data_IF_039136863999
#
_entry.id   IF_039136863999
#
_cell.length_a   1.000
_cell.length_b   1.000
_cell.length_c   1.000
_cell.angle_alpha   90.00
_cell.angle_beta   90.00
_cell.angle_gamma   90.00
#
_symmetry.space_group_name_H-M   'P 1'
#
loop_
_entity.id
_entity.type
_entity.pdbx_description
1 polymer ?
#
# COMPACT_ATOMS: atom_id res chain seq x y z
N UNK A 1 -7.39 19.41 -25.33
CA UNK A 1 -6.72 17.89 -25.29
C UNK A 1 -7.65 16.74 -24.57
N UNK A 2 -7.44 15.65 -25.04
CA UNK A 2 -8.13 14.50 -24.96
C UNK A 2 -7.05 13.48 -23.95
N UNK A 3 -7.82 13.30 -22.74
CA UNK A 3 -6.61 12.26 -21.62
C UNK A 3 -6.49 11.33 -22.60
N UNK A 4 -5.07 10.67 -22.82
CA UNK A 4 -4.49 9.84 -23.09
C UNK A 4 -4.35 8.45 -22.17
N UNK A 5 -4.46 7.23 -22.45
CA UNK A 5 -4.49 6.04 -22.00
C UNK A 5 -2.81 6.36 -20.77
N UNK A 6 -1.73 7.00 -21.29
CA UNK A 6 -0.59 6.75 -20.65
C UNK A 6 -0.43 8.15 -19.81
N UNK A 7 -1.83 9.06 -19.92
CA UNK A 7 -1.80 10.28 -18.91
C UNK A 7 -2.40 9.00 -17.65
N UNK A 8 -3.69 8.94 -18.01
CA UNK A 8 -4.06 7.85 -16.98
C UNK A 8 -3.64 6.86 -16.59
N UNK A 9 -2.23 6.59 -16.91
CA UNK A 9 -1.51 5.34 -15.69
C UNK A 9 -0.85 6.19 -15.16
N UNK A 10 -0.44 7.29 -16.33
CA UNK A 10 0.43 8.14 -14.72
C UNK A 10 0.30 8.62 -13.88
N UNK A 11 -1.15 9.22 -13.71
CA UNK A 11 -1.89 9.47 -12.77
C UNK A 11 -2.36 8.73 -11.57
N UNK A 12 -2.65 7.05 -12.29
CA UNK A 12 -2.71 5.96 -10.88
C UNK A 12 -1.35 6.19 -10.32
N UNK A 13 -0.19 6.21 -10.62
CA UNK A 13 0.64 5.91 -10.18
C UNK A 13 0.99 7.18 -8.87
N UNK A 14 1.15 8.45 -9.76
CA UNK A 14 1.06 9.42 -8.83
C UNK A 14 -0.06 9.15 -7.30
N UNK A 15 -1.25 9.21 -7.68
CA UNK A 15 -2.29 9.11 -6.88
C UNK A 15 -1.85 7.82 -5.69
N UNK A 16 -0.94 6.90 -5.88
CA UNK A 16 -0.06 5.80 -4.80
C UNK A 16 0.57 6.58 -4.38
N UNK A 17 1.83 7.23 -5.28
CA UNK A 17 2.66 8.55 -4.22
C UNK A 17 2.46 9.18 -3.11
N UNK A 18 1.44 9.64 -3.61
CA UNK A 18 0.67 10.59 -2.92
C UNK A 18 -0.26 10.43 -1.74
N UNK A 19 -0.62 9.77 -1.61
CA UNK A 19 -1.43 8.90 -0.68
C UNK A 19 -0.50 8.00 0.06
N UNK A 20 0.79 7.66 0.05
CA UNK A 20 2.04 7.34 0.81
C UNK A 20 2.42 8.25 1.56
N UNK A 21 3.05 9.49 0.69
CA UNK A 21 3.28 10.41 1.46
C UNK A 21 2.97 11.20 2.52
N UNK A 22 1.22 11.06 2.11
CA UNK A 22 0.25 11.52 3.34
C UNK A 22 -0.44 10.72 4.30
N UNK A 23 0.72 9.66 4.53
CA UNK A 23 0.00 8.35 5.54
C UNK A 23 -1.31 7.79 5.07
N UNK A 24 -2.16 7.58 4.39
CA UNK A 24 -3.37 7.16 3.96
C UNK A 24 -3.29 6.14 3.96
N UNK A 25 -2.60 5.60 3.06
CA UNK A 25 -2.20 3.79 3.18
C UNK A 25 -2.19 3.04 3.94
N UNK A 26 -2.51 2.25 4.20
CA UNK A 26 -2.06 1.21 5.70
C UNK A 26 -1.49 0.34 5.20
N UNK A 27 -0.83 -0.38 4.19
CA UNK A 27 -0.31 -1.47 3.77
C UNK A 27 0.63 -0.67 2.44
N UNK A 28 1.67 0.44 2.90
CA UNK A 28 2.73 1.39 2.34
C UNK A 28 3.86 0.61 2.21
N UNK A 29 4.39 1.28 1.20
CA UNK A 29 6.02 0.32 1.04
C UNK A 29 6.41 -0.34 2.31
N UNK A 30 6.55 1.18 3.11
CA UNK A 30 7.29 1.14 4.59
C UNK A 30 6.76 0.24 5.42
N UNK A 31 5.60 -0.13 5.47
CA UNK A 31 5.37 -1.00 6.32
C UNK A 31 5.36 -2.13 5.66
N UNK A 32 5.85 -2.64 4.33
CA UNK A 32 5.98 -3.73 3.65
C UNK A 32 7.67 -4.08 4.02
N UNK A 33 8.29 -2.79 4.10
CA UNK A 33 9.53 -3.25 4.48
C UNK A 33 10.42 -3.90 5.78
N UNK A 34 9.29 -2.78 6.49
CA UNK A 34 9.38 -3.32 8.59
C UNK A 34 9.12 -4.48 8.36
N UNK A 35 8.08 -5.36 7.53
CA UNK A 35 7.75 -6.52 7.80
C UNK A 35 8.87 -7.78 6.99
N UNK A 36 9.04 -6.94 6.12
CA UNK A 36 9.96 -8.07 5.47
C UNK A 36 11.89 -7.89 6.13
N UNK A 37 11.52 -6.87 6.71
CA UNK A 37 13.36 -6.27 7.54
C UNK A 37 13.34 -7.84 8.94
N UNK A 38 11.81 -8.02 9.52
CA UNK A 38 11.60 -8.56 10.47
C UNK A 38 11.48 -10.41 9.95
N UNK A 39 11.29 -10.11 8.52
CA UNK A 39 11.77 -11.91 8.53
C UNK A 39 12.52 -11.95 8.17
N UNK A 40 14.21 -10.77 7.53
CA UNK A 40 15.32 -11.00 7.29
C UNK A 40 15.97 -11.23 8.67
N UNK A 41 15.96 -10.69 9.40
CA UNK A 41 16.34 -10.52 10.96
C UNK A 41 15.72 -12.24 11.88
N UNK A 42 15.30 -13.11 11.09
CA UNK A 42 14.36 -14.55 11.38
C UNK A 42 13.36 -14.11 12.87
N UNK A 43 13.00 -13.20 13.25
CA UNK A 43 11.70 -12.43 14.17
C UNK A 43 10.44 -13.02 13.74
N UNK A 44 10.23 -13.14 12.49
CA UNK A 44 9.06 -13.86 11.88
C UNK A 44 9.14 -14.55 10.70
N UNK A 45 8.36 -15.39 10.54
CA UNK A 45 8.43 -16.64 8.97
C UNK A 45 7.57 -15.33 7.99
N UNK A 46 8.20 -15.90 6.56
CA UNK A 46 6.88 -15.05 5.81
C UNK A 46 5.75 -15.37 5.84
N UNK A 47 5.21 -16.45 5.92
CA UNK A 47 3.44 -16.74 6.52
C UNK A 47 3.02 -15.72 7.25
N UNK A 48 3.81 -15.64 8.92
CA UNK A 48 3.77 -14.18 9.72
C UNK A 48 3.46 -13.31 8.80
N UNK A 49 4.22 -12.43 8.37
CA UNK A 49 4.09 -11.60 7.75
C UNK A 49 3.25 -11.24 6.59
N UNK A 50 2.23 -12.09 6.25
CA UNK A 50 1.64 -12.37 5.16
C UNK A 50 0.33 -11.76 5.70
N UNK A 51 0.37 -12.78 6.88
CA UNK A 51 -1.05 -12.80 7.91
C UNK A 51 -1.13 -11.37 8.63
N UNK A 52 0.17 -10.78 9.28
CA UNK A 52 -0.02 -9.17 9.51
C UNK A 52 -0.18 -8.11 8.18
N UNK A 53 0.46 -8.67 7.09
CA UNK A 53 -0.06 -7.79 5.91
C UNK A 53 -1.93 -7.79 5.59
N UNK A 54 -1.81 -9.13 5.68
CA UNK A 54 -3.41 -9.35 5.36
C UNK A 54 -4.77 -9.00 6.78
N UNK A 55 -3.81 -9.00 7.84
CA UNK A 55 -4.35 -8.00 9.08
C UNK A 55 -4.76 -6.53 8.54
N UNK A 56 -3.63 -6.05 8.56
CA UNK A 56 -3.19 -4.18 8.06
C UNK A 56 -4.24 -3.81 7.12
N UNK A 57 -4.62 -5.23 6.25
CA UNK A 57 -5.08 -4.59 5.06
C UNK A 57 -6.97 -4.82 5.52
N UNK A 58 -7.16 -5.36 5.92
CA UNK A 58 -8.50 -5.76 6.35
C UNK A 58 -8.91 -4.35 7.37
N UNK A 59 -8.33 -4.22 8.30
CA UNK A 59 -8.27 -3.18 9.23
C UNK A 59 -8.38 -1.82 8.55
N UNK A 60 -8.07 -1.30 7.52
CA UNK A 60 -7.76 -0.31 6.58
C UNK A 60 -8.53 1.03 6.81
N UNK A 61 -9.77 0.19 6.15
CA UNK A 61 -11.24 0.69 6.71
C UNK A 61 -11.49 1.72 7.73
N UNK A 62 -11.36 0.54 8.57
CA UNK A 62 -11.66 1.10 9.76
C UNK A 62 -11.05 2.17 10.86
N UNK A 63 -9.40 2.32 10.03
CA UNK A 63 -8.80 2.93 10.80
C UNK A 63 -9.09 4.92 9.85
N UNK A 64 -9.91 4.08 8.76
CA UNK A 64 -10.14 5.79 7.94
C UNK A 64 -8.63 5.65 6.34
N UNK A 65 -8.19 4.81 6.40
CA UNK A 65 -6.98 4.25 5.66
C UNK A 65 -7.85 3.46 4.24
N UNK A 66 -7.01 3.96 3.42
CA UNK A 66 -6.95 2.80 2.09
C UNK A 66 -6.05 2.08 1.73
N UNK A 67 -6.35 0.99 1.16
CA UNK A 67 -5.19 0.08 0.64
C UNK A 67 -4.33 -0.08 -0.73
N UNK A 68 -3.36 0.11 -0.56
CA UNK A 68 -2.48 0.51 -1.64
C UNK A 68 -3.32 0.13 -3.02
N UNK A 69 -3.81 -0.84 -3.17
CA UNK A 69 -4.88 -1.62 -4.01
C UNK A 69 -5.82 -0.28 -4.68
N UNK A 70 -6.19 0.36 -3.48
CA UNK A 70 -7.46 1.41 -3.71
C UNK A 70 -7.18 2.53 -3.92
N UNK A 71 -6.32 3.05 -3.59
CA UNK A 71 -5.55 4.01 -3.82
C UNK A 71 -4.92 3.78 -5.24
N UNK A 72 -4.46 3.01 -5.86
CA UNK A 72 -4.37 2.95 -7.21
C UNK A 72 -5.36 2.55 -8.27
N UNK A 73 -6.49 2.13 -7.85
CA UNK A 73 -7.92 2.39 -8.58
C UNK A 73 -8.77 3.82 -8.51
N UNK A 74 -8.45 4.84 -7.64
CA UNK A 74 -9.00 6.03 -7.78
C UNK A 74 -8.17 7.04 -8.56
N UNK A 75 -7.10 6.88 -8.49
CA UNK A 75 -6.37 7.61 -9.92
C UNK A 75 -7.01 7.37 -11.16
#
# INVERSE_FOLDING_TARGET
>A
MVRSKFDAALEKRDAVKNAEADGLVADSMDVRKALMERVHAGEITLSQAQDELKRIKRNAKKNGLVTRHQAFSRG
#
